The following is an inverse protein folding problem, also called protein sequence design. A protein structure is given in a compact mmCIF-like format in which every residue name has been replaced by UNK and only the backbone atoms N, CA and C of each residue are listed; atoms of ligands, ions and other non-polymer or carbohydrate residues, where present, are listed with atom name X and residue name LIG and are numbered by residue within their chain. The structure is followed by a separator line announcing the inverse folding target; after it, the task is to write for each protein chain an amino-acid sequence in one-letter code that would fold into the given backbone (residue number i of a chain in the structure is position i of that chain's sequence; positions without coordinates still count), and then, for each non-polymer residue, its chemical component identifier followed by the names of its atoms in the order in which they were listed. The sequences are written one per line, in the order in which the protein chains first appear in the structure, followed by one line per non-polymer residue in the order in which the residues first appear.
data_IF_232981899206
#
_entry.id   IF_232981899206
#
_cell.length_a   1.000
_cell.length_b   1.000
_cell.length_c   1.000
_cell.angle_alpha   90.00
_cell.angle_beta   90.00
_cell.angle_gamma   90.00
#
_symmetry.space_group_name_H-M   'P 1'
#
loop_
_entity.id
_entity.type
_entity.pdbx_description
1 polymer ?
#
# COMPACT_ATOMS: atom_id res chain seq x y z
N UNK A 1 -7.03 36.13 -48.19
CA UNK A 1 -7.98 36.17 -48.25
C UNK A 1 -8.55 34.56 -48.07
N UNK A 2 -8.76 33.73 -46.88
CA UNK A 2 -9.45 32.50 -46.90
C UNK A 2 -9.79 31.98 -45.48
N UNK A 3 -11.29 32.13 -45.30
CA UNK A 3 -11.76 31.80 -44.22
C UNK A 3 -11.90 30.81 -43.91
N UNK A 4 -12.44 30.14 -42.58
CA UNK A 4 -13.12 28.60 -42.43
C UNK A 4 -11.61 27.89 -41.73
N UNK A 5 -12.32 27.23 -40.46
CA UNK A 5 -13.14 26.64 -39.49
C UNK A 5 -13.22 26.60 -38.37
N UNK A 6 -14.07 26.97 -37.76
CA UNK A 6 -14.93 26.88 -36.21
C UNK A 6 -15.79 24.85 -36.51
N UNK A 7 -14.67 24.29 -35.20
CA UNK A 7 -15.22 23.05 -35.05
C UNK A 7 -14.91 22.77 -33.39
N UNK A 8 -15.92 23.37 -32.36
CA UNK A 8 -15.77 22.73 -31.35
C UNK A 8 -16.14 21.52 -30.78
N UNK A 9 -15.65 20.54 -30.11
CA UNK A 9 -16.58 19.71 -29.63
C UNK A 9 -16.56 19.03 -27.81
N UNK A 10 -17.43 19.63 -27.89
CA UNK A 10 -18.12 18.88 -26.35
C UNK A 10 -17.47 18.67 -25.55
N UNK A 11 -18.33 19.56 -24.21
CA UNK A 11 -17.69 19.33 -22.80
C UNK A 11 -19.08 17.96 -22.43
N UNK A 12 -17.87 16.83 -22.02
CA UNK A 12 -18.49 16.12 -21.49
C UNK A 12 -19.00 16.34 -20.12
N UNK A 13 -20.03 16.83 -20.24
CA UNK A 13 -20.67 16.84 -18.11
C UNK A 13 -20.23 14.92 -17.66
N UNK A 14 -19.25 14.93 -16.80
CA UNK A 14 -19.59 13.80 -15.89
C UNK A 14 -20.73 13.85 -14.90
N UNK A 15 -21.66 13.21 -14.74
CA UNK A 15 -22.20 13.49 -13.97
C UNK A 15 -21.73 12.84 -12.83
N UNK A 16 -20.83 13.51 -11.42
CA UNK A 16 -21.21 13.45 -10.15
C UNK A 16 -22.48 12.04 -9.18
N UNK A 17 -22.49 11.47 -9.17
CA UNK A 17 -23.62 10.30 -8.94
C UNK A 17 -22.99 10.20 -6.88
N UNK A 18 -23.46 11.61 -6.30
CA UNK A 18 -23.89 11.81 -5.35
C UNK A 18 -24.86 10.51 -4.40
N UNK A 19 -23.62 9.16 -3.77
CA UNK A 19 -24.69 8.55 -2.98
C UNK A 19 -24.48 9.29 -1.94
N UNK A 20 -25.75 9.83 -1.42
CA UNK A 20 -26.39 10.20 -0.04
C UNK A 20 -26.60 9.06 0.18
N UNK A 21 -25.82 8.56 1.19
CA UNK A 21 -26.11 6.89 1.76
C UNK A 21 -26.71 7.75 3.38
N UNK A 22 -28.65 7.99 2.96
CA UNK A 22 -29.52 8.12 3.98
C UNK A 22 -28.83 7.24 5.74
N UNK A 23 -28.44 8.21 6.16
CA UNK A 23 -28.08 7.35 7.88
C UNK A 23 -29.55 7.70 8.55
N UNK A 24 -29.97 5.95 8.54
CA UNK A 24 -31.87 5.75 9.11
C UNK A 24 -31.58 4.40 9.13
N UNK A 25 -31.04 3.78 9.92
CA UNK A 25 -31.58 2.54 10.33
C UNK A 25 -30.96 2.02 11.48
N UNK A 26 -31.54 2.12 12.64
CA UNK A 26 -30.53 1.06 13.60
C UNK A 26 -30.72 -0.42 13.18
N UNK A 27 -29.49 -1.07 13.48
CA UNK A 27 -29.61 -3.00 13.31
C UNK A 27 -30.64 -3.64 13.80
N UNK A 28 -31.79 -3.65 13.44
CA UNK A 28 -32.83 -4.59 13.93
C UNK A 28 -32.39 -6.13 13.99
N UNK A 29 -32.27 -6.90 15.35
CA UNK A 29 -32.27 -7.69 15.87
C UNK A 29 -32.88 -9.05 14.96
N UNK A 30 -32.53 -10.02 14.45
CA UNK A 30 -33.34 -11.08 13.77
C UNK A 30 -34.45 -11.50 14.52
N UNK A 31 -35.81 -11.83 13.67
CA UNK A 31 -36.95 -12.26 14.49
C UNK A 31 -36.59 -13.41 15.46
N UNK A 32 -37.24 -13.38 16.38
CA UNK A 32 -36.98 -15.15 16.88
C UNK A 32 -37.97 -16.03 15.74
N UNK A 33 -37.39 -17.03 15.05
CA UNK A 33 -38.38 -17.34 14.26
C UNK A 33 -39.26 -18.41 15.09
N UNK A 34 -40.97 -18.36 14.82
CA UNK A 34 -41.82 -18.94 15.13
C UNK A 34 -41.67 -20.19 15.79
N UNK A 35 -41.55 -21.81 16.63
CA UNK A 35 -41.42 -22.76 16.34
C UNK A 35 -42.20 -23.78 15.61
N UNK A 36 -41.53 -24.63 15.41
CA UNK A 36 -42.14 -25.34 14.21
C UNK A 36 -42.95 -26.25 14.69
N UNK A 37 -44.29 -26.14 14.01
CA UNK A 37 -45.88 -26.98 14.24
C UNK A 37 -45.30 -28.04 14.96
N UNK A 38 -45.76 -28.97 15.76
CA UNK A 38 -45.59 -30.17 15.84
C UNK A 38 -46.92 -31.02 15.35
N UNK A 39 -46.62 -31.68 14.04
CA UNK A 39 -47.27 -32.22 13.23
C UNK A 39 -47.06 -33.81 13.73
N UNK A 40 -48.00 -34.25 14.82
CA UNK A 40 -48.35 -35.55 14.53
C UNK A 40 -48.35 -36.64 13.75
N UNK A 41 -47.43 -36.82 13.24
CA UNK A 41 -47.02 -37.76 12.07
C UNK A 41 -45.96 -39.16 12.93
N UNK A 42 -46.92 -39.92 13.15
CA UNK A 42 -46.86 -41.39 13.25
C UNK A 42 -45.13 -41.76 13.34
N UNK A 43 -44.91 -41.53 14.57
CA UNK A 43 -43.54 -42.15 15.12
C UNK A 43 -44.02 -43.85 15.28
N UNK A 44 -43.22 -44.43 14.26
CA UNK A 44 -43.40 -45.92 14.05
C UNK A 44 -41.58 -46.47 13.66
N UNK A 45 -40.89 -46.67 14.83
CA UNK A 45 -40.11 -47.26 15.09
C UNK A 45 -40.48 -48.44 14.42
N UNK A 46 -39.86 -49.61 13.29
CA UNK A 46 -40.54 -50.45 12.55
C UNK A 46 -38.91 -51.24 12.88
N UNK A 47 -39.24 -52.52 13.91
CA UNK A 47 -37.97 -53.62 14.11
C UNK A 47 -38.39 -54.59 13.56
N UNK A 48 -37.60 -54.66 12.91
CA UNK A 48 -38.07 -56.04 12.17
C UNK A 48 -36.35 -57.01 11.96
N UNK A 49 -35.86 -57.88 12.56
CA UNK A 49 -34.63 -58.50 11.76
C UNK A 49 -33.43 -58.29 12.70
N UNK A 50 -33.43 -57.61 13.43
CA UNK A 50 -32.22 -57.55 13.82
C UNK A 50 -31.26 -56.39 13.44
N UNK A 51 -31.91 -55.21 12.93
CA UNK A 51 -30.75 -54.01 12.16
C UNK A 51 -31.72 -52.84 12.00
N UNK A 52 -31.48 -52.00 13.09
CA UNK A 52 -32.05 -50.62 13.12
C UNK A 52 -31.75 -49.77 12.12
N UNK A 53 -32.14 -49.32 11.24
CA UNK A 53 -31.89 -47.87 10.68
C UNK A 53 -32.29 -46.34 10.67
N UNK A 54 -31.57 -45.91 11.44
CA UNK A 54 -32.81 -44.42 11.91
C UNK A 54 -31.74 -43.88 10.58
N UNK A 55 -33.14 -42.93 9.96
CA UNK A 55 -33.10 -42.27 8.81
C UNK A 55 -32.00 -40.62 9.11
N UNK A 56 -31.68 -40.68 10.24
CA UNK A 56 -30.81 -39.54 10.81
C UNK A 56 -29.96 -39.33 11.47
N UNK A 57 -28.72 -38.61 11.59
CA UNK A 57 -27.77 -38.38 12.23
C UNK A 57 -27.89 -38.14 13.98
N UNK A 58 -27.61 -39.38 14.37
CA UNK A 58 -27.83 -39.42 15.97
C UNK A 58 -27.14 -38.77 16.64
N UNK A 59 -27.25 -37.45 17.08
CA UNK A 59 -26.68 -36.72 18.12
C UNK A 59 -26.51 -37.51 19.48
N UNK A 60 -25.18 -37.56 19.41
CA UNK A 60 -24.68 -38.34 20.85
C UNK A 60 -24.80 -36.92 21.86
N UNK A 61 -26.20 -37.47 22.67
CA UNK A 61 -26.11 -36.56 24.05
C UNK A 61 -27.58 -37.09 24.85
N UNK A 62 -28.41 -37.73 24.01
CA UNK A 62 -29.27 -38.31 24.26
C UNK A 62 -29.95 -40.13 24.33
N UNK A 63 -29.12 -40.41 24.44
CA UNK A 63 -29.61 -42.79 23.82
C UNK A 63 -29.20 -42.91 25.62
N UNK A 64 -30.28 -42.88 26.20
CA UNK A 64 -30.96 -43.45 27.54
C UNK A 64 -31.63 -44.51 27.54
N UNK A 65 -30.09 -45.71 26.68
CA UNK A 65 -30.89 -47.28 26.44
C UNK A 65 -31.22 -48.22 27.84
N UNK A 66 -32.65 -47.76 28.35
CA UNK A 66 -32.84 -49.17 29.09
C UNK A 66 -32.69 -50.55 28.85
N UNK A 67 -31.75 -51.02 29.07
CA UNK A 67 -31.68 -52.52 29.26
C UNK A 67 -31.89 -53.04 28.23
N UNK A 68 -31.23 -53.64 27.39
CA UNK A 68 -30.58 -55.20 27.78
C UNK A 68 -29.40 -55.40 26.59
N UNK A 69 -28.16 -55.76 27.42
CA UNK A 69 -27.14 -56.13 27.61
C UNK A 69 -26.77 -55.75 25.97
N UNK A 70 -25.90 -54.98 25.79
CA UNK A 70 -25.09 -55.09 24.67
C UNK A 70 -23.53 -55.12 25.60
N UNK A 71 -23.19 -56.22 25.59
CA UNK A 71 -22.32 -57.03 26.12
C UNK A 71 -21.24 -57.33 25.09
N UNK A 72 -20.56 -56.34 24.64
CA UNK A 72 -19.30 -57.33 24.05
C UNK A 72 -18.79 -55.49 23.19
N UNK A 73 -19.33 -55.01 22.28
CA UNK A 73 -18.69 -53.88 21.72
C UNK A 73 -18.50 -52.39 22.50
N UNK A 74 -17.29 -51.97 22.99
CA UNK A 74 -16.74 -50.43 23.32
C UNK A 74 -16.98 -49.82 22.03
N UNK A 75 -18.45 -49.15 22.17
CA UNK A 75 -18.46 -47.87 21.16
C UNK A 75 -17.35 -47.16 21.78
N UNK A 76 -16.23 -46.99 21.08
CA UNK A 76 -14.72 -46.11 21.48
C UNK A 76 -15.10 -44.49 21.00
N UNK A 77 -15.80 -43.47 21.18
CA UNK A 77 -16.20 -42.26 20.78
C UNK A 77 -15.05 -41.70 20.83
N UNK A 78 -13.68 -41.69 19.72
CA UNK A 78 -12.68 -40.58 19.36
C UNK A 78 -13.44 -39.42 19.58
N UNK A 79 -13.92 -38.81 20.26
CA UNK A 79 -14.67 -37.85 20.17
C UNK A 79 -13.22 -36.65 20.38
N UNK A 80 -12.11 -36.55 19.62
CA UNK A 80 -10.75 -35.27 19.71
C UNK A 80 -9.25 -35.98 19.06
N UNK A 81 -8.83 -34.74 18.32
CA UNK A 81 -8.62 -35.13 17.81
C UNK A 81 -7.15 -35.52 18.92
N UNK A 82 -6.44 -36.39 18.74
CA UNK A 82 -5.01 -36.68 19.16
C UNK A 82 -4.20 -35.38 19.36
N UNK A 83 -4.11 -35.42 20.85
CA UNK A 83 -2.59 -33.91 20.83
C UNK A 83 -1.67 -34.47 19.59
N UNK A 84 -1.38 -35.26 19.69
CA UNK A 84 -0.18 -35.83 18.71
C UNK A 84 -0.53 -34.84 17.46
N UNK A 85 -1.73 -35.02 16.92
CA UNK A 85 -1.97 -34.82 15.24
C UNK A 85 -2.60 -32.91 15.35
N UNK A 86 -3.22 -32.13 16.68
CA UNK A 86 -3.02 -30.91 17.02
C UNK A 86 -1.62 -30.48 17.17
N UNK A 87 -0.26 -30.92 17.16
CA UNK A 87 0.93 -30.52 17.64
C UNK A 87 1.56 -30.45 16.45
N UNK A 88 1.51 -31.49 15.89
CA UNK A 88 1.56 -32.24 14.32
C UNK A 88 0.88 -30.93 12.97
N UNK A 89 0.12 -30.43 13.55
CA UNK A 89 -1.21 -29.28 12.52
C UNK A 89 -0.52 -28.10 12.91
N UNK A 90 -0.62 -27.65 14.25
CA UNK A 90 0.63 -26.63 14.55
C UNK A 90 1.76 -26.21 13.78
N UNK A 91 2.45 -27.68 14.15
CA UNK A 91 3.74 -27.05 13.44
C UNK A 91 3.87 -27.24 11.86
N UNK A 92 2.95 -27.44 11.51
CA UNK A 92 2.95 -27.53 9.68
C UNK A 92 2.42 -26.20 9.31
N UNK A 93 1.31 -25.93 10.13
CA UNK A 93 0.88 -24.18 9.47
C UNK A 93 1.71 -23.39 9.73
N UNK A 94 2.50 -23.74 10.99
CA UNK A 94 3.39 -22.62 11.56
C UNK A 94 4.62 -22.48 10.53
N UNK A 95 5.66 -23.25 10.25
CA UNK A 95 6.13 -23.97 8.92
C UNK A 95 5.43 -23.08 8.11
N UNK A 96 4.42 -23.52 7.06
CA UNK A 96 4.09 -22.44 6.32
C UNK A 96 3.88 -20.88 6.57
N UNK A 97 3.18 -20.79 7.31
CA UNK A 97 3.49 -19.45 7.67
C UNK A 97 4.56 -18.89 7.55
N UNK A 98 5.81 -19.27 8.18
CA UNK A 98 7.15 -19.03 8.18
C UNK A 98 8.09 -18.34 6.70
N UNK A 99 7.64 -19.66 6.29
CA UNK A 99 7.84 -20.09 4.49
C UNK A 99 7.13 -19.09 3.95
N UNK A 100 6.01 -18.72 3.91
CA UNK A 100 5.63 -17.73 3.07
C UNK A 100 5.77 -16.61 3.61
N UNK A 101 6.02 -16.29 4.80
CA UNK A 101 6.75 -14.51 4.85
C UNK A 101 7.67 -14.20 4.76
N UNK A 102 8.51 -15.65 4.89
CA UNK A 102 9.92 -15.75 4.05
C UNK A 102 10.11 -15.65 2.86
N UNK A 103 9.08 -15.79 2.52
CA UNK A 103 8.98 -15.51 0.46
C UNK A 103 8.77 -14.43 0.10
N UNK A 104 7.94 -13.65 1.36
CA UNK A 104 7.66 -12.03 1.19
C UNK A 104 8.82 -10.78 1.72
N UNK A 105 9.27 -11.40 2.52
CA UNK A 105 10.74 -10.35 3.26
C UNK A 105 12.00 -10.89 2.09
N UNK A 106 12.10 -11.62 1.50
CA UNK A 106 12.97 -12.09 0.45
C UNK A 106 12.88 -10.75 -0.85
N UNK A 107 11.63 -11.41 -0.90
CA UNK A 107 10.97 -10.70 -2.58
C UNK A 107 11.19 -8.87 -2.05
N UNK A 108 10.81 -8.46 -1.01
CA UNK A 108 10.92 -7.18 -0.36
C UNK A 108 11.83 -6.56 -1.02
N UNK A 109 13.07 -7.28 0.01
CA UNK A 109 14.75 -6.99 -0.19
C UNK A 109 15.24 -7.16 -1.28
N UNK A 110 14.85 -7.75 -2.45
CA UNK A 110 15.33 -7.55 -4.01
C UNK A 110 14.85 -5.99 -4.49
N UNK A 111 13.17 -6.44 -4.48
CA UNK A 111 12.72 -5.51 -4.85
C UNK A 111 12.98 -3.57 -4.33
N UNK A 112 13.81 -3.47 -2.59
CA UNK A 112 13.89 -2.66 -2.46
C UNK A 112 15.62 -2.17 -2.66
N UNK A 113 16.15 -3.31 -3.34
CA UNK A 113 18.01 -3.38 -2.97
C UNK A 113 17.95 -2.00 -3.75
N UNK A 114 17.36 -1.65 -5.28
CA UNK A 114 17.92 -0.29 -5.84
C UNK A 114 17.65 1.32 -5.07
N UNK A 115 16.25 1.01 -4.51
CA UNK A 115 16.16 2.56 -3.76
C UNK A 115 16.83 2.31 -2.41
N UNK A 116 17.26 1.85 -1.88
CA UNK A 116 18.19 1.65 -0.93
C UNK A 116 19.54 2.18 -1.22
N UNK A 117 20.02 1.48 -2.25
CA UNK A 117 21.49 1.38 -3.00
C UNK A 117 21.54 3.44 -3.52
N UNK A 118 20.28 3.83 -4.27
CA UNK A 118 20.48 5.12 -4.87
C UNK A 118 20.14 5.88 -3.33
N UNK A 119 19.22 5.34 -2.31
CA UNK A 119 19.04 6.82 -1.04
C UNK A 119 20.71 6.70 -0.10
N UNK A 120 21.71 5.66 -0.12
CA UNK A 120 22.97 5.54 -0.02
C UNK A 120 23.74 6.27 -0.44
N UNK A 121 23.69 6.68 -1.88
CA UNK A 121 24.67 7.24 -2.51
C UNK A 121 25.02 8.99 -1.94
N UNK A 122 26.21 8.54 -1.63
CA UNK A 122 26.90 10.18 -1.40
C UNK A 122 26.38 11.30 -2.33
N UNK A 123 26.45 12.81 -2.03
CA UNK A 123 25.86 14.15 -2.48
C UNK A 123 27.15 14.42 -3.18
N UNK A 124 26.62 15.12 -4.27
CA UNK A 124 28.00 15.80 -4.98
C UNK A 124 28.84 16.72 -4.00
N UNK A 125 27.96 17.38 -3.59
CA UNK A 125 28.42 18.76 -2.45
C UNK A 125 28.19 18.32 -1.27
N UNK A 126 28.21 17.15 -0.78
CA UNK A 126 29.18 16.11 0.48
C UNK A 126 27.78 16.00 1.18
N UNK A 127 26.92 16.98 1.70
CA UNK A 127 25.55 16.65 2.12
C UNK A 127 24.99 18.15 1.93
N UNK A 128 23.25 17.97 2.84
CA UNK A 128 22.25 18.67 2.37
C UNK A 128 22.18 20.14 3.33
N UNK A 129 22.04 21.12 2.67
CA UNK A 129 22.23 22.09 3.27
C UNK A 129 20.92 22.87 3.17
N UNK A 130 20.94 23.72 4.59
CA UNK A 130 19.80 25.42 4.16
C UNK A 130 19.79 25.89 3.27
N UNK A 131 20.85 26.57 2.78
CA UNK A 131 21.04 27.50 1.53
C UNK A 131 20.78 26.83 -0.12
N UNK A 132 20.87 25.60 -0.21
CA UNK A 132 20.56 24.34 -1.41
C UNK A 132 19.07 24.59 -1.35
N UNK A 133 18.27 24.38 -0.11
CA UNK A 133 16.72 24.44 0.06
C UNK A 133 16.00 25.47 -0.29
N UNK A 134 16.91 27.32 0.44
CA UNK A 134 16.59 27.94 -0.16
C UNK A 134 16.44 28.40 -1.79
N UNK A 135 17.50 28.03 -1.95
CA UNK A 135 17.41 27.74 -4.07
C UNK A 135 16.27 27.21 -4.15
N UNK A 136 15.65 25.68 -4.07
CA UNK A 136 15.43 25.38 -4.80
C UNK A 136 13.83 26.16 -4.18
N UNK A 137 13.45 26.66 -2.92
CA UNK A 137 12.24 27.42 -2.43
C UNK A 137 11.84 28.56 -3.34
N UNK A 138 13.26 29.13 -4.06
CA UNK A 138 13.36 30.23 -4.95
C UNK A 138 12.98 29.99 -6.43
N UNK A 139 13.10 28.81 -6.65
CA UNK A 139 12.58 28.20 -8.03
C UNK A 139 11.56 27.77 -8.26
N UNK A 140 11.09 27.09 -6.91
CA UNK A 140 9.30 27.31 -6.72
C UNK A 140 8.25 28.04 -6.41
N UNK A 141 9.08 29.23 -5.97
CA UNK A 141 7.97 30.32 -6.00
C UNK A 141 8.22 31.20 -7.23
N UNK A 142 9.13 31.29 -8.37
CA UNK A 142 9.56 31.41 -9.46
C UNK A 142 8.49 30.89 -10.12
N UNK A 143 8.15 29.39 -10.06
CA UNK A 143 7.02 28.69 -10.86
C UNK A 143 5.80 29.25 -10.52
N UNK A 144 5.19 29.61 -9.27
CA UNK A 144 4.30 29.93 -8.68
C UNK A 144 3.77 31.22 -9.04
N UNK A 145 5.07 32.58 -9.62
CA UNK A 145 4.70 33.82 -9.99
C UNK A 145 4.24 33.73 -11.05
N UNK A 146 4.51 32.55 -11.87
CA UNK A 146 4.20 32.41 -13.56
C UNK A 146 2.46 32.68 -13.90
N UNK A 147 2.27 33.38 -15.21
CA UNK A 147 1.13 33.38 -15.10
C UNK A 147 0.34 32.46 -15.88
N UNK A 148 -0.65 31.89 -16.12
CA UNK A 148 -1.16 31.21 -17.06
C UNK A 148 -1.30 31.36 -18.08
N UNK A 149 -0.59 29.79 -18.90
CA UNK A 149 0.15 29.80 -20.53
C UNK A 149 1.18 30.05 -20.69
N UNK A 150 2.16 30.29 -19.78
CA UNK A 150 3.70 31.05 -19.52
C UNK A 150 4.53 29.67 -19.62
N UNK A 151 5.61 29.93 -20.75
CA UNK A 151 6.44 28.43 -20.69
C UNK A 151 7.43 28.39 -19.80
N UNK A 152 8.11 27.90 -19.31
CA UNK A 152 9.14 27.89 -18.50
C UNK A 152 10.30 26.76 -18.86
N UNK A 153 11.34 27.28 -18.07
CA UNK A 153 12.09 25.74 -18.30
C UNK A 153 13.20 26.08 -16.79
N UNK A 154 12.94 24.86 -15.69
CA UNK A 154 13.65 24.92 -14.59
C UNK A 154 14.81 23.82 -14.45
N UNK A 155 15.91 23.97 -13.71
CA UNK A 155 16.62 22.90 -13.51
C UNK A 155 16.67 22.66 -12.01
N UNK A 156 16.56 21.48 -11.20
CA UNK A 156 16.33 21.24 -10.22
C UNK A 156 18.01 20.24 -9.74
N UNK A 157 18.79 20.70 -8.90
CA UNK A 157 20.15 19.87 -8.96
C UNK A 157 19.21 18.45 -7.44
N UNK A 158 20.26 17.45 -7.91
CA UNK A 158 20.05 16.53 -6.49
C UNK A 158 19.79 16.95 -5.02
N UNK A 159 21.22 17.93 -4.93
CA UNK A 159 21.52 18.84 -3.79
C UNK A 159 20.10 19.57 -3.32
N UNK A 160 19.79 20.60 -4.23
CA UNK A 160 18.35 21.07 -3.94
C UNK A 160 17.20 20.55 -3.46
N UNK A 161 17.06 19.21 -4.34
CA UNK A 161 15.84 18.32 -3.64
C UNK A 161 15.75 17.70 -2.71
N UNK A 162 16.89 17.16 -2.71
CA UNK A 162 17.36 16.46 -1.07
C UNK A 162 17.44 18.02 0.15
N UNK A 163 17.60 18.29 0.13
CA UNK A 163 17.70 19.47 0.76
C UNK A 163 16.29 20.11 1.15
N UNK A 164 16.04 20.41 0.25
CA UNK A 164 14.51 20.79 0.15
C UNK A 164 13.39 20.10 1.15
N UNK A 165 13.62 18.77 0.79
CA UNK A 165 12.97 17.32 1.20
C UNK A 165 13.15 17.45 2.59
N UNK A 166 14.81 17.85 2.77
CA UNK A 166 15.24 17.36 4.11
C UNK A 166 14.51 18.90 5.37
N UNK A 167 14.48 19.95 4.66
CA UNK A 167 14.80 21.35 5.58
C UNK A 167 13.14 21.58 5.43
N UNK A 168 12.52 21.64 4.41
CA UNK A 168 10.90 22.11 3.80
C UNK A 168 10.01 21.18 4.34
N UNK A 169 10.37 20.21 3.25
CA UNK A 169 8.78 19.48 3.12
C UNK A 169 8.70 18.28 4.01
N UNK A 170 9.99 17.76 4.45
CA UNK A 170 10.08 16.61 5.35
C UNK A 170 9.10 16.91 6.73
N UNK A 171 10.21 17.58 7.50
CA UNK A 171 8.94 18.12 8.51
C UNK A 171 7.05 18.35 8.61
N UNK A 172 6.80 18.97 7.25
CA UNK A 172 5.54 19.03 7.23
C UNK A 172 5.07 17.64 6.43
N UNK A 173 5.32 16.89 6.01
CA UNK A 173 4.97 15.35 6.16
C UNK A 173 5.14 14.50 7.38
N UNK A 174 5.48 14.90 7.82
CA UNK A 174 6.54 14.25 9.19
C UNK A 174 7.66 13.00 9.11
N UNK A 175 8.37 13.47 8.14
CA UNK A 175 9.56 12.63 7.74
C UNK A 175 10.75 13.56 8.24
N UNK A 176 11.60 12.86 9.10
CA UNK A 176 12.64 13.38 9.82
C UNK A 176 13.65 12.64 8.82
N UNK A 177 15.13 13.28 8.63
CA UNK A 177 16.26 12.50 8.11
C UNK A 177 15.85 12.64 6.63
N UNK A 178 14.73 13.60 6.37
CA UNK A 178 14.37 13.41 4.93
C UNK A 178 15.85 13.45 3.93
N UNK A 179 15.55 12.64 2.65
CA UNK A 179 16.70 12.83 1.64
C UNK A 179 15.67 12.54 0.28
N UNK A 180 16.45 13.20 -0.66
CA UNK A 180 15.78 12.32 -2.19
C UNK A 180 16.82 12.47 -2.89
N UNK A 181 17.16 11.32 -4.51
CA UNK A 181 18.16 11.21 -5.04
C UNK A 181 16.99 10.61 -6.27
N UNK A 182 18.15 11.25 -7.53
CA UNK A 182 17.38 11.12 -8.86
C UNK A 182 18.20 9.19 -9.02
N UNK A 183 16.98 8.47 -9.53
CA UNK A 183 17.50 7.21 -9.75
C UNK A 183 18.04 7.42 -11.24
N UNK A 184 18.79 6.57 -11.29
CA UNK A 184 19.36 5.96 -13.22
C UNK A 184 18.33 6.68 -14.08
N UNK A 185 17.39 5.86 -13.47
CA UNK A 185 16.40 5.99 -14.99
C UNK A 185 15.45 7.49 -15.15
N UNK A 186 15.38 7.89 -16.03
CA UNK A 186 15.45 9.74 -16.33
C UNK A 186 13.74 9.60 -15.50
N UNK A 187 13.22 10.94 -15.04
CA UNK A 187 12.21 11.48 -13.91
C UNK A 187 12.13 10.54 -13.06
N UNK A 188 12.69 9.79 -12.57
CA UNK A 188 12.45 9.13 -11.48
C UNK A 188 13.04 9.11 -10.05
N UNK A 189 12.73 9.44 -8.84
CA UNK A 189 13.15 10.37 -7.65
C UNK A 189 13.30 8.78 -6.51
N UNK A 190 13.69 8.64 -5.99
CA UNK A 190 13.65 8.06 -4.58
C UNK A 190 13.40 9.34 -3.26
N UNK A 191 12.70 8.95 -2.74
CA UNK A 191 12.27 9.95 -1.13
C UNK A 191 12.69 9.29 -0.11
N UNK A 192 13.09 9.42 0.92
CA UNK A 192 13.35 8.65 2.02
C UNK A 192 13.58 9.14 3.19
N UNK A 193 13.82 8.59 4.44
CA UNK A 193 14.07 9.35 6.16
C UNK A 193 12.78 8.38 7.02
N UNK A 194 12.78 9.10 8.30
CA UNK A 194 11.60 8.42 8.76
C UNK A 194 10.49 8.96 9.02
N UNK A 195 9.56 8.36 9.19
CA UNK A 195 8.08 8.55 9.22
C UNK A 195 7.36 8.45 10.56
N UNK A 196 7.24 9.98 11.18
CA UNK A 196 7.14 10.21 12.12
C UNK A 196 5.32 8.89 12.95
N UNK A 197 4.24 9.02 11.98
CA UNK A 197 2.99 8.72 12.03
C UNK A 197 3.18 7.14 11.84
N UNK A 198 4.38 6.18 11.47
CA UNK A 198 4.35 5.07 12.02
C UNK A 198 5.73 4.82 12.78
N UNK A 199 5.48 5.79 13.52
CA UNK A 199 6.28 5.13 14.89
C UNK A 199 7.90 5.69 14.78
N UNK A 200 8.59 6.64 13.79
CA UNK A 200 9.76 7.04 13.51
C UNK A 200 10.46 5.72 12.33
N UNK A 201 9.90 4.94 11.79
CA UNK A 201 10.46 3.80 11.14
C UNK A 201 10.92 4.34 10.00
N UNK A 202 11.95 3.75 9.41
CA UNK A 202 12.48 3.86 8.12
C UNK A 202 11.44 3.72 6.65
N UNK A 203 11.31 5.02 6.02
CA UNK A 203 10.75 4.86 4.53
C UNK A 203 11.07 5.29 3.53
N UNK A 204 10.68 4.78 2.45
CA UNK A 204 11.19 5.03 1.04
C UNK A 204 10.44 5.44 0.51
N UNK A 205 9.54 5.91 -0.94
CA UNK A 205 9.18 5.97 -1.94
C UNK A 205 9.67 6.36 -3.17
N UNK A 206 9.49 5.46 -4.50
CA UNK A 206 9.85 5.86 -5.09
C UNK A 206 8.92 6.39 -6.06
N UNK A 207 8.99 8.26 -6.31
CA UNK A 207 8.35 8.69 -7.13
C UNK A 207 8.80 8.96 -8.85
N UNK A 208 7.87 9.38 -9.71
CA UNK A 208 8.00 9.43 -11.05
C UNK A 208 7.87 10.82 -11.55
N UNK A 209 8.31 11.54 -12.25
CA UNK A 209 7.83 12.79 -12.50
C UNK A 209 7.52 12.56 -13.93
N UNK A 210 6.15 12.85 -14.31
CA UNK A 210 5.23 12.85 -15.51
C UNK A 210 4.97 13.90 -16.43
N UNK A 211 4.62 14.24 -17.66
CA UNK A 211 3.59 14.80 -18.40
C UNK A 211 2.81 15.26 -18.33
N UNK A 212 2.29 14.16 -17.33
CA UNK A 212 0.36 13.70 -17.41
C UNK A 212 -0.05 14.94 -16.47
N UNK A 213 -1.76 14.52 -16.16
CA UNK A 213 -2.12 15.69 -15.34
C UNK A 213 -1.76 15.81 -13.61
N UNK A 214 -1.03 14.52 -13.21
CA UNK A 214 -0.27 14.62 -11.83
C UNK A 214 0.91 14.42 -12.18
N UNK A 215 1.50 15.52 -11.96
CA UNK A 215 3.17 15.62 -12.04
C UNK A 215 3.76 15.05 -11.51
N UNK A 216 3.64 14.08 -9.96
CA UNK A 216 4.45 13.48 -9.08
C UNK A 216 3.68 12.23 -9.00
N UNK A 217 4.31 11.23 -9.85
CA UNK A 217 3.23 9.97 -9.59
C UNK A 217 4.22 8.66 -8.42
N UNK A 218 3.38 8.55 -7.22
CA UNK A 218 3.94 7.63 -7.17
C UNK A 218 4.06 5.86 -7.34
N UNK A 219 4.95 5.53 -7.53
CA UNK A 219 5.01 4.19 -8.16
C UNK A 219 5.41 3.06 -6.81
N UNK A 220 5.86 3.30 -6.34
CA UNK A 220 6.27 2.04 -4.91
C UNK A 220 6.60 2.78 -3.33
N UNK A 221 5.93 2.34 -2.82
CA UNK A 221 6.78 3.08 -1.07
C UNK A 221 6.38 1.72 -0.09
N UNK A 222 7.50 1.99 0.80
CA UNK A 222 8.00 0.74 1.13
C UNK A 222 8.73 1.28 2.68
N UNK A 223 7.90 0.53 3.97
CA UNK A 223 8.30 1.07 5.01
C UNK A 223 9.52 0.15 5.77
N UNK A 224 10.42 -0.02 6.56
CA UNK A 224 11.25 -0.95 7.13
C UNK A 224 10.64 -1.19 8.85
N UNK A 225 10.33 -2.25 8.76
CA UNK A 225 9.56 -2.73 10.18
C UNK A 225 10.65 -3.55 11.13
N UNK A 226 11.61 -4.12 10.84
CA UNK A 226 12.55 -4.90 11.33
C UNK A 226 13.80 -3.79 11.17
N UNK A 227 14.18 -3.57 13.00
CA UNK A 227 15.37 -3.20 13.04
C UNK A 227 16.71 -3.82 12.22
N UNK A 228 16.85 -3.29 11.34
CA UNK A 228 18.27 -4.68 10.94
C UNK A 228 19.50 -3.21 10.44
N UNK A 229 20.94 -3.43 10.94
CA UNK A 229 21.96 -2.76 10.28
C UNK A 229 21.92 -1.72 9.20
N UNK A 230 22.37 -0.40 9.49
CA UNK A 230 22.54 0.36 8.07
C UNK A 230 22.88 -0.31 7.03
N UNK A 231 22.14 0.02 5.80
CA UNK A 231 22.70 -0.92 4.70
C UNK A 231 22.14 -1.82 4.52
N UNK A 232 21.35 -2.47 4.93
CA UNK A 232 20.64 -4.01 4.74
C UNK A 232 19.36 -3.82 4.05
N UNK A 233 19.29 -4.71 3.14
CA UNK A 233 17.92 -4.44 2.51
C UNK A 233 16.71 -5.54 3.35
N UNK A 234 16.72 -6.24 4.65
CA UNK A 234 15.71 -7.12 4.91
C UNK A 234 14.71 -5.91 5.87
N UNK A 235 13.54 -6.35 5.65
CA UNK A 235 12.62 -5.96 6.47
C UNK A 235 11.79 -4.69 5.98
N UNK A 236 12.28 -5.01 4.54
CA UNK A 236 10.95 -3.62 3.91
C UNK A 236 10.01 -4.41 3.49
N UNK A 237 8.45 -3.82 3.99
CA UNK A 237 7.22 -3.92 4.12
C UNK A 237 6.78 -3.33 3.25
N UNK A 238 5.89 -3.33 1.52
CA UNK A 238 5.16 -2.42 0.46
C UNK A 238 3.90 -2.08 1.34
N UNK A 239 3.68 -0.57 1.43
CA UNK A 239 3.06 0.71 1.78
C UNK A 239 2.73 1.38 0.46
N UNK A 240 2.94 0.95 -0.59
CA UNK A 240 2.30 2.31 -1.57
C UNK A 240 1.18 2.48 -0.84
N UNK A 241 0.05 1.93 -0.93
CA UNK A 241 -1.49 2.04 -0.85
C UNK A 241 -1.67 3.15 0.17
N UNK A 242 -0.49 3.01 1.44
CA UNK A 242 -0.70 3.97 2.56
C UNK A 242 -0.39 5.31 2.28
N UNK A 243 0.96 5.08 1.15
CA UNK A 243 1.41 6.83 1.02
C UNK A 243 0.97 7.32 -0.38
N UNK A 244 -0.37 6.95 -0.90
CA UNK A 244 -1.08 7.36 -2.29
C UNK A 244 -1.40 8.94 -1.33
N UNK A 245 -1.66 9.60 0.07
CA UNK A 245 -1.53 11.07 0.36
C UNK A 245 -0.39 11.55 0.08
N UNK A 246 0.81 11.06 -0.01
CA UNK A 246 2.42 11.43 0.07
C UNK A 246 2.78 12.24 -1.34
N UNK A 247 1.59 11.59 -2.16
CA UNK A 247 1.71 12.02 -4.04
C UNK A 247 0.78 13.16 -3.98
N UNK A 248 -0.23 13.36 -3.30
CA UNK A 248 -1.61 13.95 -3.55
C UNK A 248 -0.66 15.24 -2.61
N UNK A 249 -0.16 15.13 -1.53
CA UNK A 249 0.07 16.21 -0.82
C UNK A 249 1.80 17.31 -1.50
N UNK A 250 2.40 16.26 -2.29
CA UNK A 250 3.67 16.71 -2.99
C UNK A 250 3.09 17.62 -4.07
N UNK A 251 2.43 16.67 -5.13
CA UNK A 251 1.89 17.31 -5.98
C UNK A 251 1.29 19.01 -5.52
N UNK A 252 -0.01 19.24 -4.55
CA UNK A 252 -0.91 20.06 -4.29
C UNK A 252 0.19 21.48 -4.11
N UNK A 253 1.51 21.06 -3.58
CA UNK A 253 2.46 22.25 -2.62
C UNK A 253 3.42 22.43 -3.65
N UNK A 254 3.57 21.68 -4.23
CA UNK A 254 4.99 21.98 -5.45
C UNK A 254 4.70 22.34 -6.92
N UNK A 255 3.69 21.80 -7.26
CA UNK A 255 3.21 21.70 -8.93
C UNK A 255 2.31 22.01 -8.91
N UNK A 256 1.19 22.47 -8.17
CA UNK A 256 -0.52 22.54 -8.83
C UNK A 256 -0.47 23.28 -9.68
N UNK A 257 0.33 24.45 -9.81
CA UNK A 257 0.04 25.77 -11.15
C UNK A 257 0.51 24.81 -12.08
N UNK A 258 1.71 24.11 -12.31
CA UNK A 258 1.91 23.52 -13.32
C UNK A 258 2.05 22.34 -14.23
N UNK A 259 2.36 22.29 -15.68
CA UNK A 259 2.42 21.14 -16.42
C UNK A 259 3.63 20.87 -16.79
N UNK A 260 4.08 20.37 -16.84
CA UNK A 260 5.41 19.77 -17.44
C UNK A 260 5.12 19.05 -19.07
N UNK A 261 6.02 19.76 -19.68
CA UNK A 261 6.04 19.40 -21.66
C UNK A 261 7.01 18.13 -21.54
N UNK A 262 8.22 18.48 -20.95
CA UNK A 262 9.60 17.77 -21.20
C UNK A 262 9.99 17.61 -20.03
N UNK A 263 10.77 16.20 -19.85
CA UNK A 263 11.48 15.88 -18.17
C UNK A 263 12.40 15.59 -18.95
N UNK A 264 14.43 15.92 -18.58
CA UNK A 264 15.12 15.39 -18.76
C UNK A 264 15.98 15.27 -17.34
N UNK A 265 16.86 14.36 -17.52
CA UNK A 265 17.71 14.46 -16.69
C UNK A 265 19.50 14.67 -17.14
N UNK A 266 20.09 15.66 -16.19
CA UNK A 266 21.67 15.98 -16.92
C UNK A 266 22.09 15.90 -15.75
N UNK A 267 23.48 15.40 -16.07
CA UNK A 267 24.97 14.81 -15.45
C UNK A 267 25.14 13.26 -15.51
N UNK A 268 26.16 12.74 -14.84
CA UNK A 268 26.60 11.51 -15.04
C UNK A 268 25.61 10.60 -14.68
N UNK A 269 25.64 9.74 -15.26
CA UNK A 269 25.36 8.25 -15.48
C UNK A 269 25.68 6.90 -15.10
N UNK A 270 26.08 6.56 -13.93
CA UNK A 270 27.42 5.93 -13.42
C UNK A 270 27.41 6.52 -11.92
N UNK A 271 28.70 5.68 -11.59
CA UNK A 271 28.85 5.82 -10.72
C UNK A 271 29.90 6.76 -9.86
N UNK A 272 30.68 7.68 -11.37
CA UNK A 272 30.76 8.90 -11.41
C UNK A 272 29.76 10.12 -10.42
N UNK A 273 30.55 10.76 -9.04
CA UNK A 273 29.88 11.52 -8.04
C UNK A 273 29.97 12.91 -8.79
N UNK A 274 28.73 12.67 -9.66
CA UNK A 274 28.35 14.04 -10.31
C UNK A 274 27.31 14.50 -10.09
N UNK A 275 27.32 16.00 -10.17
CA UNK A 275 26.40 16.79 -10.33
C UNK A 275 24.54 16.19 -11.08
N UNK A 276 23.86 15.61 -10.66
CA UNK A 276 23.17 14.81 -11.40
C UNK A 276 21.38 16.26 -10.87
N UNK A 277 20.93 16.60 -12.43
CA UNK A 277 20.07 17.36 -12.20
C UNK A 277 18.82 17.04 -13.29
N UNK A 278 17.77 17.40 -12.84
CA UNK A 278 16.45 17.01 -13.10
C UNK A 278 16.10 18.51 -13.89
N UNK A 279 16.17 18.66 -15.28
CA UNK A 279 15.42 20.17 -16.00
C UNK A 279 14.25 19.84 -16.38
N UNK A 280 13.12 20.35 -16.12
CA UNK A 280 11.64 20.37 -16.67
C UNK A 280 11.73 21.55 -17.12
N UNK A 281 10.82 21.07 -18.79
CA UNK A 281 9.96 22.03 -19.18
C UNK A 281 8.57 21.89 -19.29
N UNK A 282 8.00 22.82 -19.32
CA UNK A 282 6.58 23.18 -19.26
C UNK A 282 5.52 24.70 -19.55
N UNK A 283 4.33 24.63 -18.80
CA UNK A 283 3.12 25.53 -18.73
C UNK A 283 2.70 25.55 -17.26
N UNK A 284 2.30 27.01 -17.25
CA UNK A 284 1.78 26.86 -15.89
C UNK A 284 -0.11 26.78 -16.72
N UNK A 285 -0.42 26.27 -15.47
CA UNK A 285 -1.87 26.29 -15.82
C UNK A 285 -2.76 27.64 -15.19
#
# INVERSE_FOLDING_TARGET
MARASILNPLVARSKAIYNVRTMGEPPSLPERGTPPNESSGDRTIDVSGGDVRAGRDIVAGDVKIAGDSISGQSIVVQRGFSANDVTRLVLIVGALVLATALIFFVAGAIVAAPLVATLNRPLAAGNSSPAAAAQMQQKIDALDSLQPGQEFRVGFTEDEVSSYFRFVLGPVLGVTEGKARFMDTPGQIVLGGNIVEFGGLPFMAEMKVTTGEVPFELQSAWLKVLPTPQGVNFGWIPVTPLARSLSQSLNARLFGKVQFTNIRQVGATGAEVGARALVLDGVAK
#
